data_IF_469923678659
#
_entry.id   IF_469923678659
#
_cell.length_a   1.000
_cell.length_b   1.000
_cell.length_c   1.000
_cell.angle_alpha   90.00
_cell.angle_beta   90.00
_cell.angle_gamma   90.00
#
_symmetry.space_group_name_H-M   'P 1'
#
loop_
_entity.id
_entity.type
_entity.pdbx_description
1 polymer ?
#
# COMPACT_ATOMS: atom_id res chain seq x y z
N UNK A 1 24.38 15.32 9.52
CA UNK A 1 22.91 15.03 9.25
C UNK A 1 22.63 13.36 8.72
N UNK A 2 21.65 12.75 10.33
CA UNK A 2 21.99 11.66 10.49
C UNK A 2 20.40 10.86 9.95
N UNK A 3 19.98 10.14 8.98
CA UNK A 3 18.93 9.62 8.75
C UNK A 3 18.45 8.69 9.53
N UNK A 4 17.18 8.81 9.95
CA UNK A 4 16.27 7.85 11.00
C UNK A 4 16.20 6.25 10.19
N UNK A 5 16.91 5.25 10.46
CA UNK A 5 16.18 4.29 9.47
C UNK A 5 15.14 3.46 10.08
N UNK A 6 14.95 3.51 11.30
CA UNK A 6 14.00 2.91 12.42
C UNK A 6 12.40 3.79 11.79
N UNK A 7 12.42 5.19 11.44
CA UNK A 7 11.41 6.10 10.50
C UNK A 7 10.90 5.09 9.42
N UNK A 8 11.41 4.59 8.78
CA UNK A 8 11.30 3.47 7.75
C UNK A 8 10.28 2.97 7.99
N UNK A 9 10.76 1.96 8.76
CA UNK A 9 10.19 0.26 9.73
C UNK A 9 8.54 1.14 10.33
N UNK A 10 9.10 1.96 10.91
CA UNK A 10 7.60 2.31 11.67
C UNK A 10 6.47 3.30 10.64
N UNK A 11 6.70 3.62 9.24
CA UNK A 11 6.03 4.44 8.79
C UNK A 11 5.42 3.44 8.07
N UNK A 12 6.43 2.35 7.43
CA UNK A 12 5.69 1.47 6.34
C UNK A 12 4.94 0.32 7.48
N UNK A 13 4.50 0.07 8.61
CA UNK A 13 4.25 -0.73 9.52
C UNK A 13 2.74 -0.08 9.59
N UNK A 14 2.61 1.49 9.74
CA UNK A 14 1.75 2.11 9.95
C UNK A 14 0.61 2.30 8.57
N UNK A 15 1.62 2.45 7.35
CA UNK A 15 0.73 2.81 6.45
C UNK A 15 -0.03 1.42 6.10
N UNK A 16 0.88 0.51 5.92
CA UNK A 16 -0.30 -1.08 5.77
C UNK A 16 -1.07 -1.06 6.86
N UNK A 17 -1.36 -0.67 8.32
CA UNK A 17 -2.28 -0.54 9.13
C UNK A 17 -3.35 -0.08 8.41
N UNK A 18 -3.17 1.54 7.88
CA UNK A 18 -3.90 2.11 7.29
C UNK A 18 -4.51 1.56 6.21
N UNK A 19 -3.75 1.09 5.48
CA UNK A 19 -4.37 0.65 4.30
C UNK A 19 -4.82 -0.56 4.81
N UNK A 20 -4.86 -1.23 5.38
CA UNK A 20 -5.58 -2.81 5.67
C UNK A 20 -7.03 -1.81 6.67
N UNK A 21 -7.05 -1.05 7.47
CA UNK A 21 -7.99 -0.44 7.87
C UNK A 21 -9.12 0.12 7.16
N UNK A 22 -8.61 1.03 6.14
CA UNK A 22 -9.09 1.84 4.69
C UNK A 22 -10.30 0.04 3.83
N UNK A 23 -9.59 -0.89 3.38
CA UNK A 23 -10.06 -2.18 2.96
C UNK A 23 -10.99 -2.67 4.16
N UNK A 24 -10.63 -2.77 5.03
CA UNK A 24 -12.08 -4.01 6.42
C UNK A 24 -13.05 -2.96 6.33
N UNK A 25 -12.99 -1.66 6.42
CA UNK A 25 -14.30 -0.88 6.43
C UNK A 25 -15.02 -0.39 5.41
N UNK A 26 -14.08 -0.16 4.26
CA UNK A 26 -14.60 -0.81 2.53
C UNK A 26 -15.39 -1.86 2.78
N UNK A 27 -14.79 -3.00 2.82
CA UNK A 27 -15.89 -4.23 2.57
C UNK A 27 -16.12 -4.19 3.75
N UNK A 28 -16.43 -4.44 5.24
CA UNK A 28 -17.36 -4.37 6.38
C UNK A 28 -18.53 -3.29 5.68
N UNK A 29 -18.82 -2.05 5.41
CA UNK A 29 -19.79 -1.50 4.25
C UNK A 29 -20.23 -2.54 3.26
N UNK A 30 -19.59 -2.60 2.04
CA UNK A 30 -20.44 -3.69 1.64
C UNK A 30 -21.13 -4.85 1.96
N UNK A 31 -19.98 -5.63 2.36
CA UNK A 31 -20.79 -6.73 3.51
C UNK A 31 -22.71 -6.57 4.05
N UNK A 32 -22.22 -4.90 4.95
CA UNK A 32 -23.59 -4.38 5.40
C UNK A 32 -24.68 -4.25 4.86
N UNK A 33 -24.41 -3.35 3.24
CA UNK A 33 -25.43 -3.09 2.31
C UNK A 33 -25.95 -4.29 1.81
N UNK A 34 -25.10 -5.21 1.66
CA UNK A 34 -26.36 -6.90 1.05
C UNK A 34 -27.23 -6.97 1.41
N UNK A 35 -27.93 -6.46 2.80
CA UNK A 35 -29.02 -6.49 3.61
C UNK A 35 -29.79 -5.66 4.15
N UNK A 36 -28.94 -4.44 3.71
CA UNK A 36 -29.33 -2.94 4.56
C UNK A 36 -29.33 -1.88 3.45
N UNK A 37 -30.06 -0.67 3.74
CA UNK A 37 -30.40 0.23 2.77
C UNK A 37 -28.30 1.06 3.43
N UNK A 38 -27.35 0.46 3.09
CA UNK A 38 -26.09 0.85 2.97
C UNK A 38 -25.72 2.19 2.67
N UNK A 39 -26.84 3.07 2.07
CA UNK A 39 -25.88 4.50 1.53
C UNK A 39 -25.28 5.45 2.14
N UNK A 40 -25.64 6.06 3.39
CA UNK A 40 -25.59 6.80 4.44
C UNK A 40 -23.60 6.09 5.02
N UNK A 41 -24.09 5.20 5.14
CA UNK A 41 -22.76 4.40 5.93
C UNK A 41 -21.53 4.06 4.72
N UNK A 42 -21.54 3.59 3.25
CA UNK A 42 -20.91 3.44 2.47
C UNK A 42 -20.02 5.01 2.06
N UNK A 43 -21.20 5.91 2.02
CA UNK A 43 -20.22 7.86 1.84
C UNK A 43 -19.36 8.12 2.95
N UNK A 44 -19.97 7.69 4.91
CA UNK A 44 -18.94 8.01 5.48
C UNK A 44 -17.48 7.09 5.43
N UNK A 45 -17.78 5.48 5.17
CA UNK A 45 -16.78 5.00 5.25
C UNK A 45 -16.05 5.30 3.36
N UNK A 46 -16.36 5.96 2.48
CA UNK A 46 -15.82 6.45 1.18
C UNK A 46 -15.08 7.93 1.70
N UNK A 47 -15.33 8.28 2.77
CA UNK A 47 -14.46 9.84 2.91
C UNK A 47 -13.59 9.11 3.89
N UNK A 48 -13.68 8.17 4.61
CA UNK A 48 -12.89 7.97 5.50
C UNK A 48 -11.74 7.03 5.02
N UNK A 49 -11.60 6.14 4.01
CA UNK A 49 -10.68 6.02 3.27
C UNK A 49 -9.99 6.88 2.37
N UNK A 50 -10.63 8.14 2.26
CA UNK A 50 -9.73 9.01 1.75
C UNK A 50 -8.77 9.59 2.79
N UNK A 51 -9.44 10.25 4.01
CA UNK A 51 -8.74 10.25 5.09
C UNK A 51 -7.55 9.90 5.44
N UNK A 52 -7.76 8.19 5.28
CA UNK A 52 -6.81 7.26 5.84
C UNK A 52 -5.88 7.10 4.55
N UNK A 53 -6.51 7.52 3.31
CA UNK A 53 -4.72 8.24 2.08
C UNK A 53 -4.29 9.00 2.43
N UNK A 54 -4.66 10.23 3.10
CA UNK A 54 -3.89 11.52 3.49
C UNK A 54 -2.94 11.10 4.85
N UNK A 55 -3.82 10.19 5.41
CA UNK A 55 -3.31 9.98 6.73
C UNK A 55 -1.90 9.34 6.35
N UNK A 56 -1.92 8.49 5.85
CA UNK A 56 -0.50 7.67 5.12
C UNK A 56 0.45 8.78 4.64
N UNK A 57 0.16 9.53 3.83
CA UNK A 57 1.10 10.69 3.30
C UNK A 57 1.24 11.46 4.46
N UNK A 58 0.74 11.87 5.61
CA UNK A 58 1.32 12.63 7.04
C UNK A 58 2.01 11.47 7.62
N UNK A 59 2.15 10.25 7.75
CA UNK A 59 2.83 9.12 8.00
C UNK A 59 4.18 9.10 7.76
N UNK A 60 4.18 9.42 6.52
CA UNK A 60 5.43 9.00 5.68
C UNK A 60 5.81 10.88 5.93
N UNK A 61 5.54 11.81 5.90
CA UNK A 61 6.18 13.19 6.20
C UNK A 61 6.47 13.39 7.43
N UNK A 62 5.93 12.38 8.42
CA UNK A 62 6.11 12.91 10.30
C UNK A 62 7.27 11.85 10.34
N UNK A 63 7.02 10.47 10.15
CA UNK A 63 8.00 9.51 10.57
C UNK A 63 9.66 10.01 9.84
N UNK A 64 9.55 9.61 8.39
CA UNK A 64 11.16 9.47 8.02
C UNK A 64 11.51 10.94 7.53
N UNK A 65 10.76 11.46 7.04
CA UNK A 65 10.65 13.79 6.96
C UNK A 65 10.66 14.02 8.38
N UNK A 66 10.20 13.96 9.15
CA UNK A 66 10.65 15.12 10.08
C UNK A 66 9.61 16.05 10.46
N UNK A 67 8.20 16.21 9.65
CA UNK A 67 7.38 17.53 9.42
C UNK A 67 8.31 18.14 8.41
N UNK A 68 9.30 17.86 7.73
CA UNK A 68 10.07 18.97 6.94
C UNK A 68 10.44 18.11 5.16
N UNK A 69 9.47 18.94 4.40
CA UNK A 69 10.07 18.70 2.93
C UNK A 69 10.99 18.19 2.54
N UNK A 70 11.78 18.95 2.85
CA UNK A 70 13.82 18.44 2.69
C UNK A 70 14.11 17.49 2.90
N UNK A 71 13.54 17.13 4.52
CA UNK A 71 14.36 15.81 5.01
C UNK A 71 13.46 14.77 4.43
N UNK A 72 12.06 14.74 4.10
CA UNK A 72 11.82 13.79 3.39
C UNK A 72 12.34 13.65 2.05
N UNK A 73 12.67 14.97 0.75
CA UNK A 73 13.03 14.48 -0.18
C UNK A 73 14.61 13.71 0.30
N UNK A 74 15.49 14.21 0.98
CA UNK A 74 16.76 13.36 1.81
C UNK A 74 16.17 11.88 1.73
N UNK A 75 15.27 11.72 2.50
CA UNK A 75 14.76 10.20 2.96
C UNK A 75 14.61 9.54 1.77
N UNK A 76 13.52 9.97 1.16
CA UNK A 76 13.53 9.69 -0.56
C UNK A 76 14.40 8.82 -1.39
N UNK A 77 15.65 10.04 -1.08
CA UNK A 77 16.70 10.26 -2.45
C UNK A 77 17.81 8.79 -1.82
N UNK A 78 17.75 8.50 -0.24
CA UNK A 78 18.17 7.39 0.47
C UNK A 78 17.17 6.15 0.52
N UNK A 79 16.25 6.31 -0.21
CA UNK A 79 15.30 4.95 0.11
C UNK A 79 13.94 5.20 -1.04
N UNK A 80 14.64 5.37 -2.04
CA UNK A 80 13.59 5.43 -3.42
C UNK A 80 12.44 4.75 -3.25
N UNK A 81 12.50 3.41 -2.83
CA UNK A 81 11.49 2.38 -2.88
C UNK A 81 10.46 3.05 -1.95
N UNK A 82 10.75 4.08 -1.14
CA UNK A 82 9.82 4.56 -0.47
C UNK A 82 8.59 5.62 -1.05
N UNK A 83 9.14 5.76 -2.34
CA UNK A 83 8.20 6.83 -3.28
C UNK A 83 6.73 5.94 -3.48
N UNK A 84 7.31 4.53 -3.10
CA UNK A 84 6.12 3.69 -3.20
C UNK A 84 4.75 3.59 -2.05
N UNK A 85 4.80 4.02 -0.99
CA UNK A 85 4.10 4.59 -0.41
C UNK A 85 3.28 6.30 -0.51
N UNK A 86 3.80 6.70 -1.27
CA UNK A 86 3.17 8.78 -1.49
C UNK A 86 2.46 7.59 -2.20
N UNK A 87 2.20 6.70 -3.65
CA UNK A 87 1.70 6.49 -4.60
C UNK A 87 0.43 5.81 -4.00
N UNK A 88 0.75 4.98 -3.08
CA UNK A 88 -0.53 4.43 -2.51
C UNK A 88 -1.19 5.32 -1.79
N UNK A 89 -0.79 6.51 -0.73
CA UNK A 89 -1.37 7.46 0.07
C UNK A 89 -2.44 8.21 -1.35
N UNK A 90 -1.86 8.26 -2.28
CA UNK A 90 -2.59 9.24 -3.70
C UNK A 90 -3.57 8.61 -3.82
N UNK A 91 -3.20 7.16 -4.23
CA UNK A 91 -4.20 5.89 -4.80
C UNK A 91 -5.79 5.45 -3.37
N UNK A 92 -5.30 5.31 -2.62
CA UNK A 92 -6.16 5.63 -1.42
C UNK A 92 -7.06 6.97 -1.35
N UNK A 93 -6.31 7.54 -1.15
CA UNK A 93 -7.28 9.22 -0.89
C UNK A 93 -7.87 9.06 -2.07
N UNK A 94 -7.57 9.28 -3.70
CA UNK A 94 -7.85 9.15 -4.76
C UNK A 94 -9.17 8.12 -4.79
N UNK A 95 -9.16 6.82 -4.04
CA UNK A 95 -10.23 6.17 -4.50
C UNK A 95 -11.22 6.42 -3.68
N UNK A 96 -10.96 6.78 -2.66
CA UNK A 96 -11.92 7.05 -1.10
C UNK A 96 -13.36 8.45 -2.09
N UNK A 97 -12.54 9.34 -2.67
CA UNK A 97 -12.85 10.32 -2.98
C UNK A 97 -13.97 10.09 -4.20
N UNK A 98 -13.04 9.18 -5.01
CA UNK A 98 -14.41 8.63 -6.26
C UNK A 98 -15.03 7.49 -5.67
N UNK A 99 -15.03 7.08 -4.52
CA UNK A 99 -15.91 6.14 -3.90
C UNK A 99 -17.06 7.10 -3.53
N UNK A 100 -16.52 7.84 -2.79
CA UNK A 100 -17.63 9.36 -2.11
C UNK A 100 -18.45 9.97 -3.39
N UNK A 101 -17.59 10.80 -4.28
CA UNK A 101 -18.20 10.96 -5.34
C UNK A 101 -19.68 10.29 -6.47
N UNK A 102 -19.10 8.50 -6.28
CA UNK A 102 -20.24 7.68 -7.04
C UNK A 102 -21.60 7.80 -5.74
N UNK A 103 -21.46 7.94 -4.60
CA UNK A 103 -22.50 7.96 -3.97
C UNK A 103 -23.40 8.83 -3.57
N UNK A 104 -23.01 9.93 -3.81
CA UNK A 104 -23.20 11.45 -4.11
C UNK A 104 -24.15 11.52 -5.59
N UNK A 105 -23.42 10.61 -6.59
CA UNK A 105 -24.13 10.68 -7.91
C UNK A 105 -25.56 9.84 -7.84
N UNK A 106 -26.39 10.59 -8.14
CA UNK A 106 -27.85 9.90 -8.13
C UNK A 106 -27.92 8.90 -9.20
N UNK A 107 -27.12 9.59 -10.12
CA UNK A 107 -27.19 9.09 -11.74
C UNK A 107 -26.33 7.43 -11.51
N UNK A 108 -27.05 6.57 -10.98
CA UNK A 108 -26.53 5.10 -11.46
C UNK A 108 -25.50 4.47 -12.14
N UNK A 109 -24.06 4.72 -12.22
CA UNK A 109 -23.42 4.32 -13.82
C UNK A 109 -22.42 5.49 -14.19
N UNK A 110 -22.12 6.07 -12.60
CA UNK A 110 -21.07 7.59 -12.83
C UNK A 110 -19.96 6.64 -13.17
N UNK A 111 -18.62 7.00 -14.09
CA UNK A 111 -17.62 6.79 -14.31
C UNK A 111 -16.66 6.93 -13.18
N UNK A 112 -17.23 7.58 -11.89
CA UNK A 112 -16.37 7.54 -10.53
C UNK A 112 -16.28 6.18 -9.81
N UNK A 113 -17.26 5.38 -10.35
CA UNK A 113 -17.07 3.76 -9.97
C UNK A 113 -15.98 3.14 -10.53
N UNK A 114 -16.20 3.08 -12.07
CA UNK A 114 -14.56 2.42 -12.64
C UNK A 114 -13.57 3.18 -12.51
N UNK A 115 -13.33 4.56 -11.88
CA UNK A 115 -12.37 5.52 -11.43
C UNK A 115 -11.60 4.49 -10.92
N UNK A 116 -12.72 4.95 -9.38
CA UNK A 116 -12.35 3.51 -8.04
C UNK A 116 -12.05 2.55 -8.12
N UNK A 117 -12.44 1.35 -9.13
CA UNK A 117 -11.71 0.10 -9.23
C UNK A 117 -10.65 -0.13 -10.24
N UNK A 118 -10.22 1.05 -11.05
CA UNK A 118 -9.07 1.63 -11.44
C UNK A 118 -8.01 1.69 -10.27
N UNK A 119 -8.15 2.93 -9.81
CA UNK A 119 -7.39 3.09 -8.37
C UNK A 119 -6.96 1.99 -7.75
N UNK A 120 -7.86 1.29 -7.11
CA UNK A 120 -7.50 -0.01 -6.14
C UNK A 120 -6.98 -1.43 -6.81
N UNK A 121 -7.36 -1.34 -8.51
CA UNK A 121 -6.40 -2.43 -9.30
C UNK A 121 -5.07 -1.46 -9.30
N UNK A 122 -4.68 -0.90 -9.45
CA UNK A 122 -3.49 -0.06 -9.53
C UNK A 122 -2.72 0.35 -8.59
N UNK A 123 -3.07 -0.08 -7.03
CA UNK A 123 -2.75 -0.33 -5.80
C UNK A 123 -2.81 -1.61 -5.53
N UNK A 124 -3.49 -2.95 -5.99
CA UNK A 124 -3.43 -4.23 -6.34
C UNK A 124 -1.61 -4.33 -7.16
N UNK A 125 -1.70 -3.84 -8.25
CA UNK A 125 -0.61 -3.91 -8.88
C UNK A 125 0.98 -3.07 -8.70
N UNK A 126 0.60 -2.36 -8.06
CA UNK A 126 1.83 -1.69 -7.11
C UNK A 126 2.43 -2.93 -5.65
N UNK A 127 1.59 -3.19 -5.47
CA UNK A 127 1.78 -4.43 -4.34
C UNK A 127 2.97 -5.44 -4.69
N UNK A 128 3.06 -5.84 -6.46
CA UNK A 128 3.63 -6.57 -6.86
C UNK A 128 5.60 -6.24 -6.48
N UNK A 129 5.44 -4.48 -6.52
CA UNK A 129 6.86 -3.79 -6.78
C UNK A 129 6.99 -3.50 -5.13
N UNK A 130 6.29 -3.77 -4.40
CA UNK A 130 6.87 -3.42 -3.00
C UNK A 130 8.07 -4.55 -2.46
N UNK A 131 9.14 -5.35 -3.18
CA UNK A 131 9.54 -5.68 -2.20
C UNK A 131 10.80 -4.90 -2.75
N UNK A 132 11.02 -4.39 -3.72
CA UNK A 132 11.85 -3.37 -4.37
C UNK A 132 12.22 -2.16 -3.45
N UNK A 133 11.67 -1.85 -2.51
CA UNK A 133 11.89 -0.91 -1.35
C UNK A 133 12.97 -1.78 -0.54
N UNK A 134 12.73 -2.91 0.13
CA UNK A 134 13.95 -3.47 1.06
C UNK A 134 15.16 -4.12 0.08
N UNK A 135 15.81 -4.34 1.44
CA UNK A 135 16.93 -5.00 1.50
C UNK A 135 17.08 -6.80 1.16
N UNK A 136 17.93 -6.61 0.61
CA UNK A 136 17.94 -8.62 -0.47
C UNK A 136 17.29 -9.21 0.93
N UNK A 137 18.04 -8.81 1.72
CA UNK A 137 17.28 -10.22 3.02
C UNK A 137 16.03 -10.29 3.38
N UNK A 138 15.12 -9.39 3.25
CA UNK A 138 13.91 -9.23 3.26
C UNK A 138 13.11 -9.63 1.82
N UNK A 139 13.86 -9.82 0.96
CA UNK A 139 13.25 -9.14 -0.32
C UNK A 139 12.01 -10.49 -0.98
N UNK A 140 12.50 -11.80 -0.35
CA UNK A 140 11.82 -12.68 -0.60
C UNK A 140 10.18 -13.00 0.10
N UNK A 141 10.19 -12.22 1.29
CA UNK A 141 9.49 -12.74 2.36
C UNK A 141 8.31 -11.34 1.81
N UNK A 142 9.28 -10.57 1.83
CA UNK A 142 8.26 -8.86 1.33
C UNK A 142 7.56 -9.42 -0.03
N UNK A 143 8.03 -9.93 -1.07
CA UNK A 143 7.39 -10.27 -2.31
C UNK A 143 6.15 -11.25 -2.17
N UNK A 144 6.72 -12.46 -1.20
CA UNK A 144 5.52 -13.18 -1.12
C UNK A 144 4.12 -12.71 -0.48
N UNK A 145 4.57 -12.12 0.67
CA UNK A 145 3.44 -11.20 1.48
C UNK A 145 2.44 -10.24 0.49
N UNK A 146 3.82 -9.33 -0.31
CA UNK A 146 2.82 -8.37 -0.95
C UNK A 146 2.57 -8.88 -2.55
N UNK A 147 2.33 -10.07 -3.18
CA UNK A 147 2.19 -10.46 -3.89
C UNK A 147 0.69 -11.34 -3.76
N UNK A 148 0.28 -11.80 -2.25
CA UNK A 148 -0.61 -12.08 -1.63
C UNK A 148 -1.67 -11.55 -1.61
N UNK A 149 -1.29 -10.17 -1.23
CA UNK A 149 -2.27 -9.05 -1.20
C UNK A 149 -2.28 -8.56 -2.06
N UNK A 150 -1.80 -8.44 -3.55
CA UNK A 150 -2.30 -7.71 -4.52
C UNK A 150 -2.50 -8.36 -5.28
N UNK A 151 -2.54 -10.17 -5.41
CA UNK A 151 -3.81 -10.67 -5.98
C UNK A 151 -5.03 -10.95 -5.24
N UNK A 152 -5.51 -10.69 -3.92
CA UNK A 152 -6.75 -10.78 -3.12
C UNK A 152 -7.10 -9.61 -3.55
N UNK A 153 -5.94 -8.27 -3.70
CA UNK A 153 -7.23 -7.28 -3.92
C UNK A 153 -7.30 -7.02 -5.36
N UNK A 154 -6.74 -7.36 -6.38
CA UNK A 154 -6.87 -7.49 -7.55
C UNK A 154 -8.18 -8.73 -7.84
N UNK A 155 -8.38 -9.96 -7.30
CA UNK A 155 -9.35 -10.93 -7.16
C UNK A 155 -10.55 -9.78 -7.08
N UNK A 156 -10.57 -9.13 -6.32
CA UNK A 156 -11.53 -8.43 -5.30
C UNK A 156 -12.63 -7.65 -6.25
N UNK A 157 -11.26 -6.86 -7.17
CA UNK A 157 -11.39 -5.82 -8.20
C UNK A 157 -12.51 -6.77 -9.52
N UNK A 158 -11.98 -7.72 -9.93
CA UNK A 158 -12.78 -8.90 -10.85
C UNK A 158 -13.94 -9.06 -10.26
N UNK A 159 -13.87 -9.69 -9.41
CA UNK A 159 -14.99 -9.96 -8.65
C UNK A 159 -16.48 -8.47 -8.95
N UNK A 160 -16.10 -7.62 -8.56
CA UNK A 160 -16.82 -6.07 -8.11
C UNK A 160 -17.09 -5.81 -9.70
N UNK A 161 -15.93 -6.18 -10.52
CA UNK A 161 -16.21 -5.35 -12.06
C UNK A 161 -17.30 -6.95 -12.68
N UNK A 162 -17.07 -8.13 -12.53
CA UNK A 162 -17.62 -8.27 -13.10
C UNK A 162 -19.53 -8.39 -12.14
N UNK A 163 -19.78 -8.25 -11.02
CA UNK A 163 -20.98 -8.02 -9.97
C UNK A 163 -21.22 -6.79 -11.39
N UNK A 164 -20.82 -5.48 -11.42
CA UNK A 164 -21.89 -4.70 -12.11
C UNK A 164 -22.39 -4.83 -13.65
N UNK A 165 -22.02 -5.93 -14.28
CA UNK A 165 -22.10 -6.80 -15.20
C UNK A 165 -23.36 -7.73 -15.45
N UNK A 166 -23.13 -8.87 -13.95
CA UNK A 166 -23.69 -9.99 -13.89
C UNK A 166 -25.20 -9.95 -12.81
N UNK A 167 -24.80 -8.96 -12.07
CA UNK A 167 -25.46 -8.59 -10.67
C UNK A 167 -25.75 -9.50 -10.13
N UNK A 168 -25.06 -10.70 -9.81
CA UNK A 168 -24.99 -12.12 -8.95
C UNK A 168 -24.51 -11.31 -7.76
N UNK A 169 -25.49 -11.73 -6.36
CA UNK A 169 -25.37 -11.39 -5.01
C UNK A 169 -24.01 -12.32 -4.77
N UNK A 170 -23.81 -13.11 -4.97
CA UNK A 170 -21.87 -13.71 -4.96
C UNK A 170 -21.00 -13.26 -4.88
N UNK A 171 -20.81 -12.69 -6.13
CA UNK A 171 -19.68 -11.83 -6.74
C UNK A 171 -20.07 -10.24 -5.66
N UNK A 172 -21.11 -10.14 -5.37
CA UNK A 172 -21.06 -8.47 -4.11
C UNK A 172 -20.50 -9.43 -2.99
N UNK A 173 -21.24 -10.32 -2.66
CA UNK A 173 -20.28 -11.18 -1.34
C UNK A 173 -18.81 -11.25 -1.50
N UNK A 174 -18.29 -12.29 -2.58
CA UNK A 174 -16.86 -12.06 -2.99
C UNK A 174 -16.47 -10.80 -2.74
N UNK A 175 -16.46 -9.65 -3.50
CA UNK A 175 -15.92 -8.65 -3.34
C UNK A 175 -15.81 -7.71 -1.94
N UNK A 176 -17.08 -8.03 -0.66
CA UNK A 176 -16.58 -7.72 0.27
C UNK A 176 -15.53 -8.68 0.87
N UNK A 177 -15.91 -9.95 1.07
CA UNK A 177 -14.99 -10.71 1.69
C UNK A 177 -13.31 -10.91 0.85
N UNK A 178 -13.22 -10.70 -0.01
CA UNK A 178 -11.91 -10.20 0.20
C UNK A 178 -11.36 -8.94 0.26
N UNK A 179 -11.81 -7.66 0.12
CA UNK A 179 -11.70 -6.79 0.80
C UNK A 179 -11.28 -7.07 1.90
N UNK A 180 -11.85 -7.49 3.01
CA UNK A 180 -11.60 -8.00 4.13
C UNK A 180 -10.78 -8.62 4.52
N UNK A 181 -10.16 -9.62 4.07
CA UNK A 181 -9.12 -10.28 3.66
C UNK A 181 -7.71 -9.44 3.59
N UNK A 182 -8.00 -9.16 2.26
CA UNK A 182 -6.90 -7.79 1.87
C UNK A 182 -6.58 -7.44 3.05
N UNK A 183 -7.30 -6.76 4.01
CA UNK A 183 -7.41 -5.57 4.61
C UNK A 183 -6.93 -6.36 6.11
N UNK A 184 -7.21 -7.89 6.53
CA UNK A 184 -6.42 -8.62 7.40
C UNK A 184 -5.15 -8.93 6.73
N UNK A 185 -4.62 -8.84 6.00
CA UNK A 185 -3.38 -9.69 5.38
C UNK A 185 -2.50 -7.98 5.75
N UNK A 186 -2.87 -6.79 5.38
CA UNK A 186 -1.72 -5.60 5.54
C UNK A 186 -2.10 -5.31 7.06
N UNK A 187 -3.18 -5.43 7.62
CA UNK A 187 -3.32 -5.40 9.20
C UNK A 187 -2.14 -6.14 10.22
N UNK A 188 -2.14 -7.45 9.69
CA UNK A 188 -1.04 -8.55 10.38
C UNK A 188 -0.22 -8.24 9.93
N UNK A 189 0.67 -7.72 8.75
CA UNK A 189 1.79 -7.69 7.84
C UNK A 189 2.92 -6.64 9.15
N UNK A 190 3.94 -7.03 9.10
CA UNK A 190 5.04 -6.52 10.15
C UNK A 190 6.10 -6.53 9.14
N UNK A 191 7.23 -5.42 8.95
CA UNK A 191 8.06 -4.95 8.82
C UNK A 191 9.24 -6.61 9.55
N UNK A 192 9.95 -7.01 8.87
CA UNK A 192 10.95 -7.74 9.55
C UNK A 192 12.39 -6.71 10.30
N UNK A 193 13.01 -7.00 11.18
CA UNK A 193 13.99 -5.98 11.69
C UNK A 193 15.29 -5.95 10.09
N UNK A 194 15.69 -4.91 10.08
CA UNK A 194 16.70 -4.73 9.48
C UNK A 194 15.89 -4.52 7.47
N UNK A 195 15.23 -4.53 7.44
CA UNK A 195 14.22 -4.47 5.98
C UNK A 195 15.15 -3.21 5.42
N UNK A 196 15.39 -2.25 6.28
CA UNK A 196 15.42 -0.59 5.72
C UNK A 196 17.18 -0.57 6.66
N UNK A 197 17.23 -1.40 7.01
CA UNK A 197 18.83 -1.06 7.80
C UNK A 197 20.06 -0.55 6.81
N UNK A 198 20.74 0.11 7.06
CA UNK A 198 21.84 0.86 5.99
C UNK A 198 22.31 -0.51 5.26
N UNK A 199 22.57 -0.36 3.85
CA UNK A 199 23.40 -1.18 2.68
C UNK A 199 25.01 -0.99 3.33
N UNK A 200 25.18 -2.22 4.21
CA UNK A 200 26.68 -2.40 4.02
C UNK A 200 27.39 -3.03 2.82
N UNK A 201 28.49 -2.04 2.23
CA UNK A 201 28.71 -2.46 1.44
C UNK A 201 30.47 -2.80 1.97
N UNK A 202 30.38 -3.85 1.47
CA UNK A 202 31.51 -4.49 1.66
C UNK A 202 32.44 -3.96 0.75
N UNK A 203 33.53 -3.13 1.32
CA UNK A 203 34.71 -3.19 0.21
C UNK A 203 35.64 -4.23 0.46
N UNK A 204 35.77 -4.82 -0.61
CA UNK A 204 36.92 -5.42 -0.96
C UNK A 204 38.22 -5.20 -1.14
N UNK A 205 38.89 -4.64 -0.22
CA UNK A 205 40.40 -3.95 -0.57
C UNK A 205 41.13 -5.14 -1.32
N UNK A 206 41.60 -4.28 -2.73
CA UNK A 206 42.61 -5.11 -2.92
C UNK A 206 43.57 -5.80 -3.00
N UNK A 207 43.49 -7.12 -3.25
CA UNK A 207 44.96 -8.28 -3.02
C UNK A 207 46.08 -6.83 -2.53
N UNK A 208 46.74 -7.25 -1.72
CA UNK A 208 47.95 -6.53 -1.36
C UNK A 208 49.35 -6.99 -2.23
N UNK A 209 49.50 -5.88 -2.70
CA UNK A 209 50.40 -6.28 -4.35
C UNK A 209 51.57 -7.24 -3.58
N UNK A 210 52.02 -8.62 -4.34
CA UNK A 210 52.77 -9.44 -4.21
C UNK A 210 54.18 -8.85 -4.29
N UNK A 211 54.77 -8.92 -3.20
CA UNK A 211 56.65 -8.82 -3.04
C UNK A 211 57.10 -9.14 -3.89
N UNK A 212 57.91 -8.09 -4.85
CA UNK A 212 58.96 -8.71 -6.32
C UNK A 212 59.83 -9.14 -5.60
N UNK A 213 59.87 -10.64 -6.29
CA UNK A 213 60.83 -11.94 -6.21
C UNK A 213 62.16 -10.82 -6.30
N UNK A 214 63.10 -10.03 -5.82
CA UNK A 214 64.18 -10.38 -5.83
C UNK A 214 64.95 -11.22 -6.82
N UNK A 215 65.24 -11.68 -7.85
CA UNK A 215 65.90 -12.69 -8.48
C UNK A 215 67.43 -12.37 -7.92
N UNK A 216 68.16 -13.51 -7.54
CA UNK A 216 69.92 -13.26 -6.75
C UNK A 216 70.60 -13.30 -7.87
#
# INVERSE_FOLDING_TARGET
MIIDYAGFTRASNLVHLLQGSALLLLGSAEAYSLKNNGKKYMLAVSLLVAVLGAAMFVAVLALPGGWDFSRLAQALQARRGFYLFISFACLYGAAGLSRFMHELSDRGGSGWMALFLALLASSGALYFLMAWRVNEEAWRQVLAWHSAIGLTLLLAVAAKSAELFLKRRALQAAWAALLIFAGLQLAAYKEAPGSFAPRLVTIESSPAATPARSKP
#
